data_IF_653778484797
#
_entry.id   IF_653778484797
#
_cell.length_a   1.000
_cell.length_b   1.000
_cell.length_c   1.000
_cell.angle_alpha   90.00
_cell.angle_beta   90.00
_cell.angle_gamma   90.00
#
_symmetry.space_group_name_H-M   'P 1'
#
loop_
_entity.id
_entity.type
_entity.pdbx_description
1 polymer ?
#
# COMPACT_ATOMS: atom_id res chain seq x y z
N UNK A 1 -47.15 -44.65 -37.29
CA UNK A 1 -45.81 -44.26 -37.17
C UNK A 1 -45.74 -44.20 -36.00
N UNK A 2 -45.44 -44.97 -35.24
CA UNK A 2 -45.01 -45.25 -33.46
C UNK A 2 -44.00 -43.61 -33.13
N UNK A 3 -44.45 -42.41 -32.44
CA UNK A 3 -43.53 -41.43 -32.22
C UNK A 3 -43.42 -42.02 -31.22
N UNK A 4 -41.94 -42.12 -30.73
CA UNK A 4 -41.00 -42.24 -29.13
C UNK A 4 -40.89 -41.15 -28.58
N UNK A 5 -41.36 -40.71 -27.69
CA UNK A 5 -41.17 -39.84 -27.40
C UNK A 5 -39.89 -39.48 -26.45
N UNK A 6 -39.14 -38.50 -27.27
CA UNK A 6 -37.43 -38.41 -26.70
C UNK A 6 -37.69 -38.44 -25.33
N UNK A 7 -36.91 -38.73 -24.24
CA UNK A 7 -36.91 -38.43 -23.00
C UNK A 7 -35.75 -37.08 -22.94
N UNK A 8 -36.25 -36.03 -22.46
CA UNK A 8 -35.81 -35.14 -22.11
C UNK A 8 -35.10 -35.44 -21.20
N UNK A 9 -33.06 -35.06 -21.45
CA UNK A 9 -32.22 -35.48 -20.61
C UNK A 9 -31.87 -34.06 -19.99
N UNK A 10 -32.07 -33.78 -18.69
CA UNK A 10 -31.56 -33.53 -17.67
C UNK A 10 -30.39 -32.96 -18.19
N UNK A 11 -30.58 -31.46 -17.72
CA UNK A 11 -29.24 -30.13 -18.25
C UNK A 11 -28.14 -30.36 -17.51
N UNK A 12 -27.11 -31.18 -17.99
CA UNK A 12 -25.52 -31.58 -16.99
C UNK A 12 -25.29 -30.13 -17.12
N UNK A 13 -24.70 -29.47 -15.70
CA UNK A 13 -23.71 -28.83 -15.05
C UNK A 13 -22.79 -28.54 -15.67
N UNK A 14 -21.83 -27.56 -16.35
CA UNK A 14 -20.50 -27.61 -16.26
C UNK A 14 -19.55 -27.23 -15.44
N UNK A 15 -19.24 -28.04 -14.72
CA UNK A 15 -18.59 -27.84 -13.94
C UNK A 15 -17.22 -27.21 -14.13
N UNK A 16 -16.64 -27.20 -15.40
CA UNK A 16 -15.50 -26.63 -15.75
C UNK A 16 -15.61 -25.11 -16.12
N UNK A 17 -16.78 -24.61 -16.54
CA UNK A 17 -17.17 -23.08 -16.57
C UNK A 17 -17.49 -22.59 -15.01
N UNK A 18 -17.96 -23.60 -14.15
CA UNK A 18 -18.15 -23.38 -13.11
C UNK A 18 -16.67 -22.90 -12.15
N UNK A 19 -16.29 -23.94 -12.19
CA UNK A 19 -14.59 -23.60 -11.53
C UNK A 19 -13.99 -22.67 -12.48
N UNK A 20 -13.98 -22.12 -13.34
CA UNK A 20 -13.03 -20.65 -13.85
C UNK A 20 -13.76 -19.71 -13.11
N UNK A 21 -15.38 -19.54 -13.04
CA UNK A 21 -15.98 -18.19 -12.30
C UNK A 21 -15.55 -18.27 -10.91
N UNK A 22 -15.45 -19.35 -10.24
CA UNK A 22 -15.07 -19.28 -8.98
C UNK A 22 -13.24 -18.61 -8.58
N UNK A 23 -12.44 -19.19 -9.63
CA UNK A 23 -11.32 -19.39 -9.57
C UNK A 23 -11.09 -17.62 -9.91
N UNK A 24 -11.89 -17.18 -10.94
CA UNK A 24 -11.64 -16.04 -11.02
C UNK A 24 -11.90 -14.78 -9.97
N UNK A 25 -13.19 -15.02 -9.33
CA UNK A 25 -13.49 -14.35 -7.69
C UNK A 25 -12.20 -14.42 -6.84
N UNK A 26 -11.76 -15.95 -6.40
CA UNK A 26 -10.94 -15.94 -5.62
C UNK A 26 -9.39 -14.94 -6.38
N UNK A 27 -9.16 -15.23 -7.53
CA UNK A 27 -7.90 -13.73 -7.84
C UNK A 27 -8.38 -12.17 -7.37
N UNK A 28 -9.61 -11.92 -7.82
CA UNK A 28 -9.68 -10.75 -7.89
C UNK A 28 -10.01 -10.54 -6.56
N UNK A 29 -10.10 -11.49 -5.54
CA UNK A 29 -10.20 -11.08 -4.29
C UNK A 29 -8.71 -11.16 -3.75
N UNK A 30 -7.68 -11.56 -3.57
CA UNK A 30 -6.55 -12.21 -3.14
C UNK A 30 -5.53 -10.62 -4.32
N UNK A 31 -6.11 -10.33 -5.15
CA UNK A 31 -5.87 -9.12 -5.65
C UNK A 31 -5.73 -7.78 -4.94
N UNK A 32 -7.42 -7.65 -4.64
CA UNK A 32 -8.09 -6.46 -4.27
C UNK A 32 -7.42 -6.80 -2.42
N UNK A 33 -7.38 -7.64 -1.79
CA UNK A 33 -6.54 -7.32 -0.59
C UNK A 33 -5.54 -6.76 -0.26
N UNK A 34 -4.85 -6.88 -1.43
CA UNK A 34 -3.24 -6.19 -1.26
C UNK A 34 -2.66 -4.75 -1.13
N UNK A 35 -3.84 -4.18 -1.63
CA UNK A 35 -3.67 -2.47 -1.76
C UNK A 35 -4.30 -1.54 -0.39
N UNK A 36 -4.51 -2.56 0.56
CA UNK A 36 -4.61 -1.35 2.27
C UNK A 36 -3.00 -1.00 2.52
N UNK A 37 -1.97 -1.75 2.39
CA UNK A 37 -0.84 -1.68 3.23
C UNK A 37 -0.14 -0.58 2.45
N UNK A 38 -0.31 0.14 1.69
CA UNK A 38 0.33 1.60 0.99
C UNK A 38 -0.02 2.82 2.13
N UNK A 39 -0.51 2.48 2.99
CA UNK A 39 -0.99 4.46 3.74
C UNK A 39 -0.13 4.44 4.68
N UNK A 40 0.88 3.89 4.86
CA UNK A 40 1.67 3.79 5.92
C UNK A 40 3.03 4.45 6.35
N UNK A 41 3.09 5.58 5.26
CA UNK A 41 4.09 6.90 5.26
C UNK A 41 3.37 7.49 6.79
N UNK A 42 3.26 7.54 7.59
CA UNK A 42 2.77 8.25 9.01
C UNK A 42 3.98 8.98 9.04
N UNK A 43 3.94 10.50 7.91
CA UNK A 43 4.58 11.75 8.13
C UNK A 43 4.11 11.90 9.40
N UNK A 44 5.05 12.04 10.21
CA UNK A 44 5.12 12.92 12.04
C UNK A 44 5.75 13.91 10.94
N UNK A 45 5.11 15.42 11.05
CA UNK A 45 5.33 16.99 10.60
C UNK A 45 5.76 17.20 12.02
N UNK A 46 7.17 17.24 12.06
CA UNK A 46 7.65 18.36 13.22
C UNK A 46 6.30 19.10 13.52
N UNK A 47 5.57 18.68 14.98
CA UNK A 47 5.14 20.37 15.26
C UNK A 47 6.66 21.28 15.49
N UNK A 48 6.36 22.51 15.11
CA UNK A 48 7.49 23.44 14.97
C UNK A 48 7.45 23.99 17.28
N UNK A 49 8.52 23.52 17.63
CA UNK A 49 8.59 24.23 18.87
C UNK A 49 8.78 25.18 18.55
N UNK A 50 7.94 25.78 19.61
CA UNK A 50 7.73 27.34 19.64
C UNK A 50 9.17 28.04 20.23
N UNK A 51 9.13 29.31 19.09
CA UNK A 51 10.31 29.80 18.80
C UNK A 51 10.57 30.47 20.51
N UNK A 52 11.04 29.84 21.27
CA UNK A 52 12.18 30.34 21.69
C UNK A 52 13.00 30.89 21.15
N UNK A 53 13.32 32.06 21.21
CA UNK A 53 13.94 32.88 20.84
C UNK A 53 15.08 31.96 21.38
N UNK A 54 16.31 31.36 20.88
CA UNK A 54 17.46 30.59 21.03
C UNK A 54 17.82 32.22 21.39
N UNK A 55 17.98 32.63 22.51
CA UNK A 55 18.92 33.51 23.00
C UNK A 55 20.36 33.29 22.32
N UNK A 56 20.33 34.09 20.77
CA UNK A 56 21.71 33.53 19.93
C UNK A 56 22.71 33.90 20.58
N UNK A 57 23.45 32.44 21.15
CA UNK A 57 24.29 32.14 21.84
C UNK A 57 25.20 33.34 21.86
N UNK A 58 25.74 33.61 22.96
CA UNK A 58 26.66 34.91 22.47
C UNK A 58 27.72 34.73 21.56
N UNK A 59 27.40 35.64 20.75
CA UNK A 59 28.10 35.95 19.31
C UNK A 59 29.44 35.27 19.68
N UNK A 60 29.68 33.74 18.98
CA UNK A 60 30.84 33.07 19.05
C UNK A 60 31.69 33.26 18.44
N UNK A 61 32.83 34.53 18.32
CA UNK A 61 34.48 35.31 17.48
C UNK A 61 35.13 33.87 17.63
N UNK A 62 35.84 33.28 16.27
CA UNK A 62 36.49 32.12 16.16
C UNK A 62 37.45 32.64 15.50
N UNK A 63 38.31 33.14 15.59
CA UNK A 63 40.04 33.32 15.31
C UNK A 63 40.31 32.21 14.56
N UNK A 64 40.58 32.02 13.14
CA UNK A 64 42.03 30.97 13.18
C UNK A 64 43.22 31.75 12.78
N UNK A 65 44.34 30.92 13.06
CA UNK A 65 45.36 31.52 12.47
C UNK A 65 46.27 30.91 11.52
N UNK A 66 46.91 31.42 10.35
CA UNK A 66 47.71 30.45 9.17
C UNK A 66 48.57 29.75 9.50
N UNK A 67 48.74 29.20 11.25
CA UNK A 67 49.59 28.28 12.03
C UNK A 67 48.08 27.12 12.14
N UNK A 68 47.04 27.29 11.90
CA UNK A 68 45.96 26.27 12.57
C UNK A 68 45.73 26.55 14.06
N UNK A 69 46.16 28.07 14.76
CA UNK A 69 45.35 27.85 16.26
C UNK A 69 43.90 28.82 16.20
N UNK A 70 43.19 28.03 17.28
CA UNK A 70 42.05 28.75 17.53
C UNK A 70 41.51 29.09 18.82
N UNK A 71 41.04 30.22 18.81
CA UNK A 71 40.52 31.14 19.94
C UNK A 71 39.22 31.62 19.88
#
# INVERSE_FOLDING_TARGET
MRLQAEQEEEPDINLTSLIDVVFLLLIFFMVSATFERQALLRVELPEASTATQESLPDRVELVITETGEYF
#
